data_IF_185546394298
#
_entry.id   IF_185546394298
#
_cell.length_a   1.000
_cell.length_b   1.000
_cell.length_c   1.000
_cell.angle_alpha   90.00
_cell.angle_beta   90.00
_cell.angle_gamma   90.00
#
_symmetry.space_group_name_H-M   'P 1'
#
loop_
_entity.id
_entity.type
_entity.pdbx_description
1 polymer ?
#
# COMPACT_ATOMS: atom_id res chain seq x y z
N UNK A 1 81.53 39.54 -44.32
CA UNK A 1 80.93 40.17 -43.71
C UNK A 1 79.16 39.01 -43.42
N UNK A 2 79.11 38.47 -42.58
CA UNK A 2 77.74 37.93 -42.34
C UNK A 2 76.84 38.88 -42.63
N UNK A 3 75.83 38.45 -43.82
CA UNK A 3 74.45 39.68 -43.51
C UNK A 3 73.57 39.16 -42.90
N UNK A 4 73.54 39.69 -41.42
CA UNK A 4 72.52 39.88 -40.42
C UNK A 4 70.93 39.69 -40.60
N UNK A 5 71.16 40.67 -41.73
CA UNK A 5 69.43 40.58 -42.26
C UNK A 5 68.29 39.25 -42.55
N UNK A 6 69.22 38.31 -43.11
CA UNK A 6 68.40 37.34 -42.89
C UNK A 6 68.16 36.54 -41.58
N UNK A 7 69.18 36.77 -40.60
CA UNK A 7 69.27 36.06 -39.13
C UNK A 7 67.96 36.88 -38.33
N UNK A 8 68.01 38.50 -38.66
CA UNK A 8 66.99 39.29 -38.28
C UNK A 8 65.65 39.05 -38.13
N UNK A 9 65.62 38.76 -39.98
CA UNK A 9 64.08 37.97 -40.66
C UNK A 9 63.68 37.13 -39.84
N UNK A 10 64.97 36.03 -39.83
CA UNK A 10 64.04 34.47 -38.78
C UNK A 10 64.14 34.88 -37.22
N UNK A 11 64.54 35.48 -36.55
CA UNK A 11 64.44 35.36 -35.30
C UNK A 11 62.91 36.26 -35.29
N UNK A 12 62.49 37.43 -35.95
CA UNK A 12 61.01 38.28 -35.95
C UNK A 12 60.54 36.72 -36.83
N UNK A 13 60.44 36.59 -37.65
CA UNK A 13 58.86 35.10 -38.02
C UNK A 13 59.02 34.37 -36.87
N UNK A 14 60.20 34.17 -35.85
CA UNK A 14 59.95 32.88 -35.30
C UNK A 14 59.52 34.11 -34.17
N UNK A 15 59.43 34.62 -33.58
CA UNK A 15 58.99 35.34 -32.52
C UNK A 15 57.35 35.78 -32.97
N UNK A 16 57.16 36.07 -34.00
CA UNK A 16 55.85 36.80 -34.61
C UNK A 16 54.73 34.89 -34.31
N UNK A 17 55.27 34.39 -35.29
CA UNK A 17 54.96 32.61 -35.18
C UNK A 17 54.30 32.38 -33.86
N UNK A 18 55.97 32.34 -32.68
CA UNK A 18 55.07 32.20 -31.17
C UNK A 18 54.46 33.06 -30.66
N UNK A 19 53.86 34.40 -30.74
CA UNK A 19 53.07 35.06 -30.47
C UNK A 19 51.69 34.48 -31.13
N UNK A 20 51.65 34.41 -32.02
CA UNK A 20 50.50 33.92 -32.75
C UNK A 20 50.16 32.71 -32.07
N UNK A 21 50.71 31.45 -32.25
CA UNK A 21 50.94 30.42 -31.34
C UNK A 21 49.98 30.75 -29.81
N UNK A 22 50.80 31.24 -29.03
CA UNK A 22 50.62 31.79 -27.72
C UNK A 22 48.95 32.22 -27.30
N UNK A 23 48.55 32.86 -28.38
CA UNK A 23 47.27 34.02 -28.84
C UNK A 23 45.72 32.47 -28.69
N UNK A 24 45.75 31.49 -29.76
CA UNK A 24 45.42 31.05 -29.48
C UNK A 24 44.65 29.89 -28.34
N UNK A 25 43.60 30.30 -27.73
CA UNK A 25 43.02 28.88 -27.17
C UNK A 25 41.96 28.09 -27.30
N UNK A 26 41.08 27.17 -27.20
CA UNK A 26 40.31 26.19 -27.14
C UNK A 26 39.25 25.75 -25.93
N UNK A 27 38.29 26.12 -26.31
CA UNK A 27 36.95 26.20 -24.76
C UNK A 27 36.62 24.82 -25.84
N UNK A 28 36.27 23.68 -24.73
CA UNK A 28 35.62 22.63 -25.33
C UNK A 28 33.75 22.92 -24.77
N UNK A 29 33.28 21.72 -25.52
CA UNK A 29 31.59 21.94 -24.92
C UNK A 29 31.31 21.74 -23.52
N UNK A 30 32.32 21.15 -23.14
CA UNK A 30 31.72 20.98 -20.95
C UNK A 30 32.90 22.28 -20.42
N UNK A 31 32.90 22.86 -20.95
CA UNK A 31 33.78 24.06 -20.50
C UNK A 31 33.19 25.60 -20.89
N UNK A 32 33.68 26.41 -19.91
CA UNK A 32 33.72 27.35 -20.52
C UNK A 32 34.52 28.23 -19.86
N UNK A 33 35.11 29.61 -20.67
CA UNK A 33 36.26 30.21 -20.31
C UNK A 33 35.99 31.61 -20.09
N UNK A 34 36.90 32.47 -19.14
CA UNK A 34 36.56 33.88 -18.34
C UNK A 34 37.70 34.44 -18.32
N UNK A 35 37.76 35.65 -19.11
CA UNK A 35 39.58 36.10 -19.78
C UNK A 35 39.19 37.36 -18.85
N UNK A 36 40.25 37.46 -17.82
CA UNK A 36 40.79 38.11 -16.97
C UNK A 36 42.03 38.70 -17.27
N UNK A 37 41.58 40.23 -17.33
CA UNK A 37 42.37 41.57 -17.61
C UNK A 37 42.87 42.45 -16.45
N UNK A 38 44.06 42.37 -15.90
CA UNK A 38 44.12 43.00 -15.25
C UNK A 38 43.53 42.91 -14.03
N UNK A 39 43.40 41.96 -13.56
CA UNK A 39 42.51 41.22 -12.60
C UNK A 39 41.04 41.86 -12.52
N UNK A 40 40.31 42.50 -13.65
CA UNK A 40 39.18 42.90 -14.37
C UNK A 40 38.77 41.69 -15.03
N UNK A 41 37.44 41.50 -14.96
CA UNK A 41 36.94 40.68 -15.88
C UNK A 41 36.32 40.97 -17.20
N UNK A 42 37.19 40.97 -18.16
CA UNK A 42 36.88 41.65 -19.73
C UNK A 42 35.93 41.04 -20.61
N UNK A 43 35.94 39.90 -20.73
CA UNK A 43 34.83 38.65 -21.31
C UNK A 43 34.53 37.10 -20.81
N UNK A 44 33.04 37.18 -20.76
CA UNK A 44 33.47 35.40 -20.59
C UNK A 44 32.42 34.86 -22.27
N UNK A 45 33.37 33.51 -22.25
CA UNK A 45 32.94 32.58 -23.46
C UNK A 45 32.33 31.28 -23.23
N UNK A 46 31.27 31.35 -22.95
CA UNK A 46 30.31 29.80 -23.07
C UNK A 46 30.32 29.15 -24.09
N UNK A 47 30.51 29.38 -25.64
CA UNK A 47 30.36 28.57 -26.69
C UNK A 47 32.01 28.01 -27.00
N UNK A 48 31.64 26.79 -27.51
CA UNK A 48 32.86 26.15 -27.97
C UNK A 48 33.55 26.49 -29.31
N UNK A 49 34.61 26.46 -29.34
CA UNK A 49 35.65 27.55 -30.48
C UNK A 49 36.75 27.78 -30.18
N UNK A 50 37.37 28.18 -31.05
CA UNK A 50 39.19 29.09 -31.45
C UNK A 50 38.82 30.01 -30.80
N UNK A 51 39.59 30.82 -29.36
CA UNK A 51 39.46 32.00 -29.17
C UNK A 51 40.82 32.68 -29.47
N UNK A 52 41.00 34.26 -29.95
CA UNK A 52 42.05 34.69 -29.76
C UNK A 52 42.26 35.04 -28.45
N UNK A 53 43.45 35.34 -27.77
CA UNK A 53 43.70 36.38 -26.30
C UNK A 53 45.44 37.13 -26.43
N UNK A 54 45.48 38.10 -25.76
CA UNK A 54 46.28 38.80 -26.03
C UNK A 54 47.72 37.89 -25.28
N UNK A 55 49.05 37.35 -26.14
CA UNK A 55 49.85 36.70 -25.91
C UNK A 55 50.99 36.87 -24.74
N UNK A 56 50.51 38.09 -24.32
CA UNK A 56 51.48 38.48 -22.51
C UNK A 56 50.81 38.18 -21.74
N UNK A 57 51.08 36.82 -21.70
CA UNK A 57 50.23 36.40 -20.00
C UNK A 57 51.35 36.24 -19.06
N UNK A 58 52.46 36.40 -19.56
CA UNK A 58 53.33 37.32 -18.35
C UNK A 58 53.20 38.86 -17.68
N UNK A 59 52.12 39.62 -18.07
CA UNK A 59 52.04 40.52 -17.84
C UNK A 59 50.91 40.67 -17.00
N UNK A 60 50.03 39.76 -16.87
CA UNK A 60 48.92 39.98 -16.05
C UNK A 60 47.72 40.66 -17.33
N UNK A 61 48.31 40.77 -18.85
CA UNK A 61 47.36 41.25 -19.54
C UNK A 61 46.13 40.37 -19.77
N UNK A 62 46.46 39.17 -20.21
CA UNK A 62 44.80 38.20 -20.14
C UNK A 62 45.33 36.52 -19.83
N UNK A 63 44.55 36.60 -19.09
CA UNK A 63 44.65 35.21 -17.74
C UNK A 63 43.27 34.93 -17.98
N UNK A 64 43.47 33.58 -18.50
CA UNK A 64 41.89 32.10 -18.74
C UNK A 64 41.84 31.38 -17.75
N UNK A 65 40.49 31.88 -16.93
CA UNK A 65 40.11 30.84 -16.34
C UNK A 65 39.19 29.77 -16.83
N UNK A 66 39.35 28.63 -16.84
CA UNK A 66 38.25 27.17 -17.36
C UNK A 66 37.22 27.13 -16.31
N UNK A 67 36.07 27.15 -16.51
CA UNK A 67 35.06 26.68 -15.54
C UNK A 67 34.59 25.29 -16.08
N UNK A 68 33.66 24.64 -15.40
CA UNK A 68 33.10 23.64 -15.89
C UNK A 68 31.60 24.05 -16.33
N UNK A 69 31.24 23.79 -17.50
CA UNK A 69 29.87 23.96 -17.64
C UNK A 69 28.71 22.62 -17.20
N UNK A 70 28.85 21.47 -16.88
CA UNK A 70 28.22 20.62 -16.80
C UNK A 70 27.76 20.45 -15.33
N UNK A 71 27.37 19.87 -15.13
CA UNK A 71 26.16 19.47 -13.74
C UNK A 71 27.48 18.84 -12.49
N UNK A 72 27.39 19.75 -11.91
CA UNK A 72 28.42 18.98 -10.71
C UNK A 72 27.49 18.91 -9.50
N UNK A 73 27.74 17.61 -8.59
CA UNK A 73 27.51 17.09 -7.32
C UNK A 73 28.07 17.83 -6.26
N UNK A 74 27.44 18.12 -5.04
CA UNK A 74 27.85 18.11 -3.90
C UNK A 74 26.92 17.62 -2.92
N UNK A 75 28.02 16.75 -1.88
CA UNK A 75 27.25 15.84 -1.04
C UNK A 75 27.77 16.67 0.40
N UNK A 76 26.51 16.14 1.28
CA UNK A 76 26.36 16.85 2.35
C UNK A 76 25.78 14.93 3.38
N UNK A 77 27.24 14.52 4.02
CA UNK A 77 26.83 13.68 4.79
C UNK A 77 27.00 13.90 6.20
N UNK A 78 25.89 13.13 6.73
CA UNK A 78 25.78 12.61 8.66
C UNK A 78 25.93 14.14 9.47
N UNK A 79 24.76 14.78 8.49
CA UNK A 79 24.43 16.22 9.28
C UNK A 79 23.25 15.57 10.27
N UNK A 80 23.57 16.26 11.66
CA UNK A 80 22.60 15.90 12.31
C UNK A 80 21.88 17.36 12.92
N UNK A 81 20.59 16.70 12.79
CA UNK A 81 19.62 17.67 12.86
C UNK A 81 18.52 17.00 13.84
N UNK A 82 17.78 18.22 14.45
CA UNK A 82 16.61 18.47 15.18
C UNK A 82 15.42 18.57 14.82
N UNK A 83 14.23 17.49 14.92
CA UNK A 83 12.97 17.38 14.46
C UNK A 83 11.99 18.52 15.65
N UNK A 84 11.01 18.60 15.12
CA UNK A 84 9.80 19.24 16.02
C UNK A 84 9.61 18.75 16.93
N UNK A 85 9.77 17.13 16.86
CA UNK A 85 9.71 16.59 18.26
C UNK A 85 10.74 16.39 19.27
N UNK A 86 11.83 17.46 18.64
CA UNK A 86 12.65 16.70 19.77
C UNK A 86 13.92 15.74 19.59
N UNK A 87 13.50 15.19 18.60
CA UNK A 87 14.73 13.81 18.39
C UNK A 87 15.82 14.25 17.28
N UNK A 88 16.93 13.89 17.44
CA UNK A 88 17.97 13.68 16.42
C UNK A 88 17.62 12.77 15.71
N UNK A 89 18.46 13.46 13.83
CA UNK A 89 18.44 12.07 13.17
C UNK A 89 19.98 12.99 12.38
N UNK A 90 20.37 11.69 11.66
CA UNK A 90 21.38 11.86 10.72
C UNK A 90 21.19 11.80 9.33
N UNK A 91 21.28 12.74 8.63
CA UNK A 91 20.84 13.28 7.20
C UNK A 91 21.82 12.84 6.44
N UNK A 92 21.84 12.59 5.28
CA UNK A 92 22.58 12.29 4.18
C UNK A 92 21.65 13.06 3.12
N UNK A 93 22.44 14.02 2.14
CA UNK A 93 22.00 14.81 1.46
C UNK A 93 23.03 14.96 0.62
N UNK A 94 22.32 15.54 -0.66
CA UNK A 94 23.22 16.16 -1.97
C UNK A 94 22.43 17.01 -2.84
N UNK A 95 22.94 18.21 -3.25
CA UNK A 95 22.22 18.74 -4.26
C UNK A 95 23.20 19.50 -5.22
N UNK A 96 22.66 19.06 -6.54
CA UNK A 96 23.03 19.40 -8.07
C UNK A 96 22.98 20.19 -8.06
N UNK A 97 23.97 20.98 -9.00
CA UNK A 97 24.38 22.61 -9.34
C UNK A 97 24.97 22.32 -10.58
N UNK A 98 24.94 23.20 -11.31
CA UNK A 98 25.95 23.94 -12.30
C UNK A 98 26.05 25.72 -12.68
N UNK A 99 27.21 25.66 -13.08
CA UNK A 99 27.54 27.26 -12.97
C UNK A 99 27.00 27.94 -13.96
N UNK A 100 26.11 28.66 -13.80
CA UNK A 100 25.05 29.30 -15.03
C UNK A 100 25.50 30.20 -15.82
N UNK A 101 25.86 31.34 -14.12
CA UNK A 101 26.89 32.59 -14.73
C UNK A 101 28.11 32.62 -14.22
N UNK A 102 29.22 32.59 -15.51
CA UNK A 102 30.60 32.07 -14.60
C UNK A 102 31.13 33.62 -14.18
N UNK A 103 30.12 34.68 -14.60
CA UNK A 103 30.55 36.01 -14.54
C UNK A 103 30.47 36.42 -13.02
N UNK A 104 29.22 36.40 -12.77
CA UNK A 104 28.82 36.27 -10.94
C UNK A 104 29.50 35.56 -10.19
N UNK A 105 29.63 34.07 -10.57
CA UNK A 105 30.75 33.15 -9.93
C UNK A 105 32.30 33.52 -9.62
N UNK A 106 32.50 34.58 -10.70
CA UNK A 106 33.85 34.91 -10.71
C UNK A 106 34.01 36.23 -9.54
N UNK A 107 32.95 36.94 -9.60
CA UNK A 107 33.29 38.09 -8.51
C UNK A 107 32.32 37.44 -7.21
N UNK A 108 31.35 36.72 -6.90
CA UNK A 108 31.14 36.17 -5.64
C UNK A 108 32.22 35.04 -4.81
N UNK A 109 32.68 34.48 -5.42
CA UNK A 109 33.75 32.97 -5.38
C UNK A 109 34.94 33.17 -5.78
N UNK A 110 35.56 34.50 -6.63
CA UNK A 110 37.16 34.46 -7.65
C UNK A 110 37.41 32.87 -8.09
N UNK A 111 36.05 32.18 -8.69
CA UNK A 111 35.99 31.30 -9.55
C UNK A 111 36.42 30.21 -8.73
N UNK A 112 36.74 29.95 -7.03
CA UNK A 112 36.91 28.86 -6.73
C UNK A 112 35.92 27.94 -6.28
N UNK A 113 36.00 26.78 -7.04
CA UNK A 113 34.91 25.46 -6.90
C UNK A 113 34.57 25.32 -5.15
N UNK A 114 35.76 25.30 -4.46
CA UNK A 114 36.07 24.82 -2.81
C UNK A 114 35.50 25.84 -2.33
N UNK A 115 35.34 27.08 -2.88
CA UNK A 115 34.53 28.42 -1.79
C UNK A 115 33.16 28.12 -2.32
N UNK A 116 33.00 27.88 -3.41
CA UNK A 116 31.55 28.47 -3.87
C UNK A 116 30.84 26.68 -2.99
N UNK A 117 31.14 25.41 -2.91
CA UNK A 117 31.33 24.63 -2.64
C UNK A 117 30.77 24.68 -0.77
N UNK A 118 31.59 25.40 -0.25
CA UNK A 118 31.69 25.89 1.63
C UNK A 118 30.75 26.88 1.32
N UNK A 119 30.54 27.48 1.02
CA UNK A 119 29.00 28.60 0.78
C UNK A 119 28.17 27.54 0.75
N UNK A 120 27.75 27.05 -0.86
CA UNK A 120 26.81 26.55 -0.52
C UNK A 120 25.96 25.20 0.48
N UNK A 121 27.40 24.48 0.97
CA UNK A 121 27.34 23.37 1.96
C UNK A 121 26.65 24.50 3.04
N UNK A 122 26.97 25.68 4.03
CA UNK A 122 26.59 26.30 4.52
C UNK A 122 25.15 26.59 4.65
N UNK A 123 24.58 26.59 2.72
CA UNK A 123 23.63 27.44 2.85
C UNK A 123 22.07 26.44 3.01
N UNK A 124 22.73 24.92 2.55
CA UNK A 124 22.26 23.45 2.44
C UNK A 124 21.83 23.05 4.14
N UNK A 125 23.00 23.18 4.51
CA UNK A 125 22.72 22.75 6.25
C UNK A 125 21.73 23.71 6.96
N UNK A 126 21.60 24.58 6.75
CA UNK A 126 20.90 25.96 7.16
C UNK A 126 19.39 25.57 6.81
N UNK A 127 19.47 25.37 5.66
CA UNK A 127 17.82 25.33 4.81
C UNK A 127 17.61 24.10 5.23
N UNK A 128 18.21 22.43 5.57
CA UNK A 128 18.09 21.20 5.85
C UNK A 128 17.24 21.24 7.91
N UNK A 129 18.26 22.27 8.30
CA UNK A 129 18.11 22.18 9.84
C UNK A 129 16.32 23.06 10.06
N UNK A 130 15.96 23.63 9.13
CA UNK A 130 14.47 24.55 9.00
C UNK A 130 14.29 23.94 8.79
N UNK A 131 13.88 23.12 7.54
CA UNK A 131 12.51 22.16 7.15
C UNK A 131 12.65 21.20 7.83
N UNK A 132 13.57 20.48 8.85
CA UNK A 132 13.46 19.81 9.57
C UNK A 132 12.98 20.39 10.74
N UNK A 133 13.30 20.91 11.07
CA UNK A 133 12.97 21.63 12.90
C UNK A 133 11.13 22.37 12.75
N UNK A 134 11.24 22.55 11.35
CA UNK A 134 9.22 22.93 11.00
C UNK A 134 8.34 21.52 11.30
N UNK A 135 9.22 20.38 10.77
CA UNK A 135 8.38 19.09 10.77
C UNK A 135 8.39 17.68 11.52
N UNK A 136 7.77 17.29 12.02
CA UNK A 136 7.48 16.03 12.75
C UNK A 136 8.05 14.79 11.98
N UNK A 137 8.28 14.19 13.06
CA UNK A 137 9.38 12.73 12.31
C UNK A 137 8.26 12.06 11.13
N UNK A 138 7.16 11.42 11.40
CA UNK A 138 6.42 10.77 10.79
C UNK A 138 6.10 11.56 9.34
N UNK A 139 6.40 12.95 9.39
CA UNK A 139 6.58 13.58 8.51
C UNK A 139 7.77 13.52 7.21
N UNK A 140 9.17 13.71 7.75
CA UNK A 140 9.78 12.99 7.22
C UNK A 140 10.63 11.92 6.45
N UNK A 141 9.25 10.60 6.82
CA UNK A 141 9.66 9.34 6.25
C UNK A 141 8.53 9.22 5.52
N UNK A 142 7.60 9.84 5.01
CA UNK A 142 6.55 9.37 4.50
C UNK A 142 5.94 9.79 3.14
N UNK A 143 5.36 9.95 2.84
CA UNK A 143 4.98 10.55 1.13
C UNK A 143 5.36 12.37 0.85
N UNK A 144 5.33 12.42 2.52
CA UNK A 144 5.38 14.56 2.15
C UNK A 144 6.88 14.55 2.44
N UNK A 145 8.00 13.49 2.33
CA UNK A 145 9.24 13.62 1.68
C UNK A 145 9.57 14.52 0.45
N UNK A 146 8.91 14.33 -0.56
CA UNK A 146 9.17 15.15 -1.75
C UNK A 146 8.62 16.48 -1.88
N UNK A 147 7.68 16.92 -0.61
CA UNK A 147 7.68 18.62 -0.11
C UNK A 147 8.53 19.01 0.53
N UNK A 148 9.04 18.37 1.52
CA UNK A 148 10.61 18.53 1.91
C UNK A 148 11.35 18.84 1.33
N UNK A 149 12.13 18.29 0.14
CA UNK A 149 12.83 18.34 -1.28
C UNK A 149 12.75 19.90 -1.56
N UNK A 150 11.17 20.06 -2.02
CA UNK A 150 10.98 21.41 -2.90
C UNK A 150 11.16 22.73 -1.55
N UNK A 151 10.78 22.30 -0.72
CA UNK A 151 11.31 23.60 0.05
C UNK A 151 12.69 23.80 0.32
N UNK A 152 13.76 22.99 0.67
CA UNK A 152 14.76 23.18 1.00
C UNK A 152 15.22 23.40 -0.81
N UNK A 153 15.03 22.73 -1.68
CA UNK A 153 15.82 23.69 -2.69
C UNK A 153 15.10 24.98 -2.97
N UNK A 154 13.97 25.28 -2.51
CA UNK A 154 13.33 26.94 -3.02
C UNK A 154 14.16 27.44 -2.41
N UNK A 155 14.40 27.22 -0.84
CA UNK A 155 15.32 27.96 0.47
C UNK A 155 16.24 28.33 0.01
N UNK A 156 17.90 27.15 -0.48
CA UNK A 156 18.40 27.88 -1.34
C UNK A 156 18.86 28.34 -2.70
N UNK A 157 18.07 28.41 -3.37
CA UNK A 157 18.00 28.67 -4.91
C UNK A 157 18.68 30.04 -5.25
N UNK A 158 17.84 30.88 -3.87
CA UNK A 158 17.86 32.29 -3.72
C UNK A 158 19.52 33.04 -3.61
N UNK A 159 20.13 31.76 -2.78
CA UNK A 159 21.16 32.17 -2.18
C UNK A 159 22.34 31.78 -3.59
N UNK A 160 21.86 30.38 -4.01
CA UNK A 160 22.72 29.65 -4.99
C UNK A 160 22.88 30.66 -6.10
N UNK A 161 21.91 31.21 -6.70
CA UNK A 161 21.91 32.46 -7.78
C UNK A 161 22.81 33.79 -7.68
N UNK A 162 22.92 33.95 -6.04
CA UNK A 162 24.15 34.88 -6.10
C UNK A 162 24.93 34.66 -6.35
N UNK A 163 25.52 33.31 -6.16
CA UNK A 163 27.10 32.68 -6.20
C UNK A 163 27.37 32.37 -7.91
N UNK A 164 25.84 32.57 -8.53
CA UNK A 164 26.28 32.23 -10.54
C UNK A 164 25.50 31.09 -10.18
N UNK A 165 25.33 30.06 -9.26
CA UNK A 165 25.03 28.87 -9.15
C UNK A 165 23.20 28.40 -9.37
N UNK A 166 22.98 27.86 -10.68
CA UNK A 166 22.03 27.25 -10.79
C UNK A 166 21.54 26.05 -10.06
N UNK A 167 20.36 25.67 -9.05
CA UNK A 167 20.52 24.33 -8.64
C UNK A 167 19.48 23.56 -9.55
N UNK A 168 19.74 21.97 -9.90
CA UNK A 168 18.88 21.31 -10.71
C UNK A 168 18.02 20.76 -10.06
N UNK A 169 18.55 20.22 -8.59
CA UNK A 169 17.89 18.80 -7.71
C UNK A 169 18.41 19.09 -6.49
N UNK A 170 17.81 18.66 -5.41
CA UNK A 170 18.15 18.77 -4.06
C UNK A 170 17.66 17.24 -3.84
N UNK A 171 18.41 16.34 -2.89
CA UNK A 171 17.87 15.38 -2.59
C UNK A 171 18.61 14.68 -1.82
N UNK A 172 17.62 14.34 -0.96
CA UNK A 172 17.90 13.38 0.56
C UNK A 172 18.04 11.90 0.18
N UNK A 173 19.53 11.65 0.28
CA UNK A 173 19.67 10.47 0.14
C UNK A 173 18.96 9.40 1.64
N UNK A 174 19.47 9.49 2.81
CA UNK A 174 19.42 8.82 3.67
C UNK A 174 18.49 9.32 4.76
N UNK A 175 17.94 9.17 6.00
CA UNK A 175 17.54 10.26 7.20
C UNK A 175 17.09 8.17 8.06
N UNK A 176 18.10 8.49 9.20
CA UNK A 176 18.39 7.45 10.07
C UNK A 176 18.18 8.19 11.70
N UNK A 177 17.23 7.80 12.82
CA UNK A 177 17.45 7.90 14.45
C UNK A 177 19.02 7.89 14.16
N UNK A 178 19.30 8.69 15.56
CA UNK A 178 20.56 8.54 15.96
C UNK A 178 20.70 7.25 16.92
N UNK A 179 21.58 6.47 17.35
CA UNK A 179 21.52 5.11 18.19
C UNK A 179 20.87 4.94 19.63
N UNK A 180 21.19 6.55 19.91
CA UNK A 180 20.81 7.00 21.57
C UNK A 180 19.25 6.85 21.77
N UNK A 181 18.48 7.69 20.42
CA UNK A 181 16.89 7.54 20.09
C UNK A 181 16.36 6.43 19.41
N UNK A 182 17.23 5.91 18.57
CA UNK A 182 16.45 4.90 17.93
C UNK A 182 16.04 3.68 18.99
N UNK A 183 16.80 2.88 20.09
CA UNK A 183 15.72 1.87 20.80
C UNK A 183 14.74 2.73 21.73
N UNK A 184 14.68 3.20 22.57
CA UNK A 184 13.46 4.15 23.09
C UNK A 184 12.12 4.11 22.09
N UNK A 185 12.87 4.96 20.57
CA UNK A 185 11.20 4.75 19.97
C UNK A 185 10.56 3.81 19.27
N UNK A 186 11.72 3.12 18.86
CA UNK A 186 11.67 1.27 18.72
C UNK A 186 10.57 0.28 19.64
N UNK A 187 10.95 0.57 20.76
CA UNK A 187 10.18 -0.11 22.20
C UNK A 187 9.04 0.64 21.78
N UNK A 188 8.49 2.24 22.00
CA UNK A 188 7.10 2.41 21.86
C UNK A 188 6.29 2.03 20.37
N UNK A 189 7.35 2.27 19.42
CA UNK A 189 6.54 1.74 18.45
C UNK A 189 6.21 0.20 18.33
N UNK A 190 6.69 -0.56 18.54
CA UNK A 190 6.62 -2.28 19.31
C UNK A 190 5.38 -1.94 19.88
N UNK A 191 5.37 -0.92 21.16
CA UNK A 191 4.10 -1.22 22.16
C UNK A 191 2.78 -0.73 21.54
N UNK A 192 2.73 0.15 20.46
CA UNK A 192 1.74 1.16 19.56
C UNK A 192 1.71 -0.07 19.19
N UNK A 193 2.17 -0.83 17.90
CA UNK A 193 1.79 -2.11 17.25
C UNK A 193 1.07 -2.98 17.71
N UNK A 194 1.82 -3.17 18.63
CA UNK A 194 0.96 -4.63 19.48
C UNK A 194 -0.24 -4.37 20.41
N UNK A 195 -0.47 -3.12 20.79
CA UNK A 195 -1.87 -2.33 21.48
C UNK A 195 -2.72 -2.47 20.39
N UNK A 196 -2.59 -1.91 19.20
CA UNK A 196 -3.44 -1.67 17.30
C UNK A 196 -3.89 -3.37 17.30
N UNK A 197 -2.81 -4.00 17.48
CA UNK A 197 -3.28 -5.34 16.72
C UNK A 197 -4.07 -5.89 17.78
N UNK A 198 -4.03 -5.59 18.92
CA UNK A 198 -4.80 -6.29 19.96
C UNK A 198 -6.30 -5.77 20.00
N UNK A 199 -6.11 -4.85 19.73
CA UNK A 199 -7.50 -3.71 19.65
C UNK A 199 -7.93 -4.19 18.34
N UNK A 200 -7.70 -4.40 17.04
CA UNK A 200 -8.34 -5.10 15.92
C UNK A 200 -8.70 -6.27 16.00
N UNK A 201 -7.94 -7.43 16.93
CA UNK A 201 -7.94 -8.45 17.32
C UNK A 201 -9.23 -8.78 18.20
N UNK A 202 -9.41 -7.45 19.25
CA UNK A 202 -10.57 -7.79 20.38
C UNK A 202 -12.02 -7.31 19.86
N UNK A 203 -11.88 -6.58 18.71
CA UNK A 203 -12.23 -5.86 17.84
C UNK A 203 -13.30 -7.13 16.90
N UNK A 204 -12.59 -8.03 16.36
CA UNK A 204 -12.49 -8.88 15.68
C UNK A 204 -13.12 -10.34 16.18
N UNK A 205 -12.98 -10.83 17.18
CA UNK A 205 -13.10 -11.53 18.46
C UNK A 205 -14.31 -11.30 18.71
N UNK A 206 -15.22 -9.86 19.41
CA UNK A 206 -16.15 -9.00 19.64
C UNK A 206 -17.35 -9.12 18.28
N UNK A 207 -17.05 -9.22 17.01
CA UNK A 207 -18.01 -9.07 16.03
C UNK A 207 -18.41 -10.49 15.86
N UNK A 208 -16.75 -11.40 15.91
CA UNK A 208 -17.25 -12.74 15.50
C UNK A 208 -18.46 -13.39 16.72
N UNK A 209 -17.92 -13.09 18.22
CA UNK A 209 -18.99 -13.67 18.91
C UNK A 209 -20.46 -13.22 18.38
N UNK A 210 -20.76 -12.14 18.46
CA UNK A 210 -22.04 -11.53 18.30
C UNK A 210 -22.66 -12.22 16.96
N UNK A 211 -22.05 -12.11 15.70
CA UNK A 211 -22.55 -12.84 14.64
C UNK A 211 -22.59 -14.27 15.13
N UNK A 212 -22.03 -14.80 15.59
CA UNK A 212 -22.52 -16.44 16.08
C UNK A 212 -23.47 -16.73 17.16
N UNK A 213 -23.55 -15.42 18.10
CA UNK A 213 -24.50 -15.45 18.93
C UNK A 213 -25.94 -15.55 18.28
N UNK A 214 -26.09 -13.91 17.38
CA UNK A 214 -27.01 -14.17 16.46
C UNK A 214 -27.27 -15.26 15.78
N UNK A 215 -26.55 -16.10 14.78
CA UNK A 215 -26.71 -17.05 14.28
C UNK A 215 -26.94 -18.42 14.59
N UNK A 216 -27.01 -18.73 16.33
CA UNK A 216 -27.33 -19.63 16.92
C UNK A 216 -28.46 -19.63 17.16
N UNK A 217 -28.83 -18.20 17.80
CA UNK A 217 -30.53 -17.53 18.65
C UNK A 217 -31.65 -17.91 16.93
N UNK A 218 -31.09 -17.84 15.69
CA UNK A 218 -31.78 -18.19 14.44
C UNK A 218 -31.87 -19.61 14.09
N UNK A 219 -31.24 -20.31 14.18
CA UNK A 219 -31.35 -21.20 14.18
C UNK A 219 -31.96 -22.21 15.39
N UNK A 220 -31.92 -21.66 16.99
CA UNK A 220 -32.98 -22.61 17.86
C UNK A 220 -34.25 -21.78 17.09
N UNK A 221 -34.65 -20.70 16.79
CA UNK A 221 -36.22 -20.23 15.90
C UNK A 221 -36.11 -20.98 14.94
N UNK A 222 -35.96 -21.34 13.86
CA UNK A 222 -35.69 -21.88 12.63
C UNK A 222 -36.33 -23.25 13.19
N UNK A 223 -35.23 -23.81 13.65
CA UNK A 223 -35.81 -25.73 14.42
C UNK A 223 -37.29 -25.63 15.38
N UNK A 224 -37.69 -24.18 16.24
CA UNK A 224 -38.67 -24.03 16.59
C UNK A 224 -40.01 -24.23 15.61
N UNK A 225 -39.70 -23.38 15.38
CA UNK A 225 -40.75 -23.13 14.05
C UNK A 225 -41.27 -24.17 13.27
N UNK A 226 -40.00 -25.01 12.54
CA UNK A 226 -39.97 -26.29 12.02
C UNK A 226 -40.63 -27.47 12.67
N UNK A 227 -40.43 -27.27 14.12
CA UNK A 227 -41.27 -28.02 14.44
C UNK A 227 -42.37 -27.85 15.30
N UNK A 228 -43.10 -26.72 15.36
CA UNK A 228 -44.60 -26.23 15.66
C UNK A 228 -45.29 -26.46 13.76
N UNK A 229 -44.65 -26.44 13.26
CA UNK A 229 -45.37 -26.69 11.89
C UNK A 229 -45.63 -27.61 11.69
N UNK A 230 -44.53 -28.57 11.72
CA UNK A 230 -44.72 -30.23 11.69
C UNK A 230 -45.69 -30.96 13.19
N UNK A 231 -45.85 -30.74 14.27
CA UNK A 231 -46.60 -30.68 14.59
C UNK A 231 -48.40 -30.60 14.85
N UNK A 232 -48.42 -28.73 13.67
CA UNK A 232 -49.89 -28.65 13.67
C UNK A 232 -50.02 -29.65 12.55
N UNK A 233 -49.42 -29.94 11.40
CA UNK A 233 -49.23 -30.83 10.44
C UNK A 233 -50.12 -31.98 10.87
N UNK A 234 -48.94 -32.65 11.29
CA UNK A 234 -49.51 -33.53 12.14
C UNK A 234 -50.76 -33.62 12.91
N UNK A 235 -51.36 -32.64 13.55
CA UNK A 235 -52.57 -33.11 13.97
C UNK A 235 -53.43 -32.71 13.13
N UNK A 236 -53.48 -31.73 12.19
CA UNK A 236 -54.95 -31.90 11.16
C UNK A 236 -54.45 -33.31 10.25
N UNK A 237 -53.01 -33.72 10.17
CA UNK A 237 -53.38 -35.20 9.49
C UNK A 237 -54.10 -36.36 9.99
N UNK A 238 -54.04 -36.25 11.99
CA UNK A 238 -54.57 -37.06 12.72
C UNK A 238 -55.86 -36.94 12.75
N UNK A 239 -56.45 -35.18 13.04
CA UNK A 239 -57.78 -34.90 12.83
C UNK A 239 -58.13 -35.14 11.26
N UNK A 240 -58.25 -35.16 10.68
CA UNK A 240 -58.43 -35.53 8.56
C UNK A 240 -58.68 -37.19 8.77
N UNK A 241 -57.69 -37.74 9.17
CA UNK A 241 -57.70 -39.11 8.93
C UNK A 241 -58.60 -39.97 10.07
N UNK A 242 -58.83 -39.23 11.25
CA UNK A 242 -59.67 -39.46 12.29
C UNK A 242 -61.55 -39.14 11.62
N UNK A 243 -61.47 -38.02 10.91
CA UNK A 243 -62.94 -37.74 10.24
C UNK A 243 -63.10 -38.97 9.01
N UNK A 244 -62.15 -38.74 8.44
CA UNK A 244 -62.59 -39.65 7.09
C UNK A 244 -62.67 -41.54 7.62
N UNK A 245 -62.30 -41.69 8.79
CA UNK A 245 -62.30 -42.95 9.50
C UNK A 245 -63.80 -43.07 9.91
N UNK A 246 -64.25 -41.86 10.67
CA UNK A 246 -65.18 -41.83 11.12
C UNK A 246 -66.34 -41.67 10.24
N UNK A 247 -66.21 -40.93 9.03
CA UNK A 247 -67.46 -40.61 8.06
C UNK A 247 -67.04 -42.43 7.61
N UNK A 248 -66.50 -43.05 7.29
CA UNK A 248 -66.27 -44.69 7.09
C UNK A 248 -67.18 -45.13 7.62
N UNK A 249 -67.07 -44.99 8.94
CA UNK A 249 -67.90 -45.93 10.15
C UNK A 249 -68.96 -45.97 10.06
N UNK A 250 -69.66 -44.69 9.81
CA UNK A 250 -70.94 -44.14 9.52
C UNK A 250 -71.64 -44.52 8.44
N UNK A 251 -71.22 -45.30 7.29
CA UNK A 251 -71.63 -45.81 5.94
C UNK A 251 -72.39 -47.10 6.61
N UNK A 252 -71.32 -48.19 7.17
CA UNK A 252 -71.89 -49.29 7.46
C UNK A 252 -71.18 -50.13 8.62
N UNK A 253 -71.85 -49.88 10.00
CA UNK A 253 -71.27 -49.90 11.27
C UNK A 253 -70.79 -51.70 11.19
N UNK A 254 -71.87 -52.56 10.92
CA UNK A 254 -71.56 -54.09 10.79
C UNK A 254 -70.19 -54.62 9.91
N UNK A 255 -70.46 -53.76 8.95
CA UNK A 255 -69.77 -54.52 7.75
C UNK A 255 -68.39 -54.03 8.50
N UNK A 256 -68.18 -52.96 9.17
CA UNK A 256 -66.95 -52.48 9.81
C UNK A 256 -66.28 -53.17 10.72
N UNK A 257 -67.39 -53.37 11.72
CA UNK A 257 -66.76 -54.16 12.63
C UNK A 257 -66.57 -56.24 12.31
N UNK A 258 -67.00 -56.40 11.68
CA UNK A 258 -66.28 -56.94 10.48
C UNK A 258 -64.94 -56.98 10.59
N UNK A 259 -64.63 -56.27 9.31
CA UNK A 259 -63.43 -56.05 8.66
C UNK A 259 -62.38 -55.78 9.50
N UNK A 260 -62.62 -55.13 10.25
CA UNK A 260 -61.68 -55.07 11.72
C UNK A 260 -61.21 -55.87 12.31
N UNK A 261 -62.46 -56.62 13.17
CA UNK A 261 -62.07 -57.96 13.28
C UNK A 261 -61.00 -58.93 12.63
N UNK A 262 -61.03 -58.86 11.28
CA UNK A 262 -60.77 -60.06 10.16
C UNK A 262 -59.27 -59.48 10.14
N UNK A 263 -59.09 -58.01 10.43
CA UNK A 263 -57.65 -57.19 10.14
C UNK A 263 -56.80 -57.62 11.84
N UNK A 264 -57.65 -57.83 13.12
CA UNK A 264 -57.04 -58.00 13.84
C UNK A 264 -56.44 -59.45 14.39
N UNK A 265 -57.44 -60.63 13.51
CA UNK A 265 -57.21 -61.79 13.17
C UNK A 265 -56.07 -62.32 12.42
N UNK A 266 -55.77 -60.98 11.12
CA UNK A 266 -54.66 -61.52 10.55
C UNK A 266 -53.46 -60.98 11.25
N UNK A 267 -53.60 -59.91 12.09
CA UNK A 267 -52.35 -59.20 12.42
C UNK A 267 -51.57 -60.02 13.77
N UNK A 268 -53.06 -60.67 14.57
CA UNK A 268 -52.39 -61.40 15.69
C UNK A 268 -52.14 -62.82 15.24
N UNK A 269 -52.85 -63.61 14.33
CA UNK A 269 -52.53 -64.30 13.63
C UNK A 269 -50.83 -64.97 12.68
N UNK A 270 -50.22 -63.71 12.28
CA UNK A 270 -49.04 -64.09 11.13
C UNK A 270 -48.05 -64.01 11.64
N UNK A 271 -47.82 -63.78 13.38
CA UNK A 271 -46.53 -63.97 14.19
C UNK A 271 -46.32 -65.56 14.40
N UNK A 272 -45.27 -66.56 14.05
CA UNK A 272 -44.88 -67.45 14.49
C UNK A 272 -44.91 -67.95 15.43
N UNK A 273 -44.12 -66.51 16.56
CA UNK A 273 -43.62 -66.80 17.27
C UNK A 273 -44.63 -66.33 18.65
N UNK A 274 -45.48 -65.96 18.71
CA UNK A 274 -46.74 -65.83 19.42
C UNK A 274 -48.14 -66.67 20.16
N UNK A 275 -47.48 -67.38 21.11
CA UNK A 275 -48.29 -68.26 21.73
C UNK A 275 -49.49 -67.31 22.57
N UNK A 276 -51.13 -67.57 22.04
CA UNK A 276 -52.10 -67.19 22.68
C UNK A 276 -52.92 -68.05 23.38
N UNK A 277 -52.81 -67.34 24.78
CA UNK A 277 -53.77 -68.36 25.94
C UNK A 277 -55.18 -67.77 25.79
N UNK A 278 -55.92 -67.78 25.06
CA UNK A 278 -57.52 -66.81 24.97
C UNK A 278 -58.73 -68.24 25.49
N UNK A 279 -59.71 -67.81 25.91
CA UNK A 279 -60.61 -68.83 26.21
C UNK A 279 -61.51 -69.21 24.98
N UNK A 280 -61.99 -70.02 24.80
CA UNK A 280 -62.98 -70.16 23.27
C UNK A 280 -64.46 -69.48 23.75
N UNK A 281 -64.78 -68.83 24.80
CA UNK A 281 -65.79 -67.53 24.84
C UNK A 281 -65.26 -66.19 24.30
N UNK A 282 -63.78 -66.00 24.48
CA UNK A 282 -63.51 -64.37 24.38
C UNK A 282 -64.21 -63.55 22.85
N UNK A 283 -64.78 -62.65 23.47
CA UNK A 283 -65.08 -61.56 22.83
C UNK A 283 -64.11 -61.27 21.03
N UNK A 284 -63.22 -61.50 21.49
CA UNK A 284 -62.06 -61.45 20.50
C UNK A 284 -62.58 -62.59 19.33
N UNK A 285 -63.10 -63.45 19.59
CA UNK A 285 -63.60 -64.75 18.12
C UNK A 285 -65.17 -64.65 17.91
N UNK A 286 -65.65 -63.16 18.10
CA UNK A 286 -66.98 -63.45 17.82
C UNK A 286 -67.61 -64.00 16.51
N UNK A 287 -66.87 -63.36 15.66
CA UNK A 287 -67.25 -63.60 13.59
C UNK A 287 -66.41 -65.17 13.34
N UNK A 288 -65.81 -65.53 14.43
CA UNK A 288 -65.05 -66.86 14.24
C UNK A 288 -65.94 -68.09 14.70
N UNK A 289 -66.38 -67.79 15.82
CA UNK A 289 -67.75 -68.89 16.31
C UNK A 289 -69.50 -68.52 15.81
N UNK A 290 -68.97 -68.21 14.48
CA UNK A 290 -70.81 -68.17 14.29
C UNK A 290 -71.14 -69.99 14.05
N UNK A 291 -71.74 -70.27 14.50
CA UNK A 291 -72.53 -71.71 14.64
C UNK A 291 -72.86 -71.80 12.69
N UNK A 292 -72.68 -72.57 12.04
CA UNK A 292 -73.00 -72.82 10.64
C UNK A 292 -74.87 -73.61 11.09
N UNK A 293 -75.63 -72.16 11.30
CA UNK A 293 -77.24 -72.94 11.44
C UNK A 293 -77.67 -72.42 9.93
N UNK A 294 -77.39 -73.99 8.64
CA UNK A 294 -78.99 -73.52 7.93
C UNK A 294 -79.17 -72.41 7.04
N UNK A 295 -78.77 -72.76 5.41
CA UNK A 295 -79.46 -72.47 4.25
C UNK A 295 -81.02 -72.94 4.79
N UNK A 296 -81.56 -71.16 4.54
CA UNK A 296 -82.98 -71.26 3.99
C UNK A 296 -82.93 -69.60 3.00
N UNK A 297 -83.33 -70.31 1.89
CA UNK A 297 -82.87 -69.48 0.47
C UNK A 297 -83.53 -67.87 0.69
N UNK A 298 -82.58 -67.01 0.82
CA UNK A 298 -83.68 -65.64 0.14
C UNK A 298 -84.66 -65.90 -0.94
N UNK A 299 -85.82 -65.49 -0.41
CA UNK A 299 -87.03 -65.55 -1.72
C UNK A 299 -86.44 -64.28 -2.25
N UNK A 300 -86.13 -64.13 -3.46
CA UNK A 300 -86.13 -63.11 -4.55
C UNK A 300 -87.50 -62.40 -4.45
N UNK A 301 -87.57 -61.44 -3.90
CA UNK A 301 -88.87 -60.74 -3.98
C UNK A 301 -88.78 -59.35 -4.13
N UNK A 302 -88.62 -58.30 -5.40
CA UNK A 302 -88.90 -56.72 -5.94
C UNK A 302 -88.32 -56.02 -4.79
N UNK A 303 -87.02 -55.44 -5.36
CA UNK A 303 -87.26 -53.57 -5.40
C UNK A 303 -87.44 -53.67 -7.21
N UNK A 304 -88.67 -52.90 -7.38
CA UNK A 304 -89.10 -52.28 -8.35
C UNK A 304 -88.98 -50.52 -7.93
N UNK A 305 -88.52 -49.78 -8.95
CA UNK A 305 -88.50 -48.81 -8.51
C UNK A 305 -87.55 -47.96 -8.25
#
# INVERSE_FOLDING_TARGET
MLNRLPAIFIIFLLTASFLLYSSIFIINPREQAIIVRFGKIYSVKTEPGIYFKMPFAFMDADNIQYLPKQVLRLDLDNMRVQVSDGKFYEVDAFVVYRIADARLFRESVSGDRNAAESRLRTRLDSALRRVYGLRKFEVALSKQRSDMMIDVRNDIIGDAEKLGLMIEDVRIRRTDLTQEVSQQTYDRMKAERLAEAEFIRSRGKEKSQRYRSIADREAIEIIADAQRDSEINRGQGDAERTRLFSDAFRRDPAFFDFYRSMKAYINALSSSETSFVLSPNSQFFKYLNVPSESKKPLSLSKFKD
#
